data_IF_368139198444
#
_entry.id   IF_368139198444
#
_cell.length_a   1.000
_cell.length_b   1.000
_cell.length_c   1.000
_cell.angle_alpha   90.00
_cell.angle_beta   90.00
_cell.angle_gamma   90.00
#
_symmetry.space_group_name_H-M   'P 1'
#
loop_
_entity.id
_entity.type
_entity.pdbx_description
1 polymer ?
#
# COMPACT_ATOMS: atom_id res chain seq x y z
N UNK A 1 31.41 -24.39 -17.93
CA UNK A 1 31.86 -23.22 -17.04
C UNK A 1 31.34 -21.75 -17.19
N UNK A 2 30.19 -21.93 -16.71
CA UNK A 2 29.05 -20.81 -16.43
C UNK A 2 28.77 -20.59 -15.19
N UNK A 3 29.59 -20.23 -14.10
CA UNK A 3 29.42 -19.62 -12.69
C UNK A 3 29.59 -18.63 -12.35
N UNK A 4 30.58 -17.79 -13.14
CA UNK A 4 30.49 -15.84 -13.27
C UNK A 4 29.66 -15.25 -13.47
N UNK A 5 29.24 -14.81 -14.99
CA UNK A 5 27.85 -14.50 -15.40
C UNK A 5 26.68 -14.74 -14.22
N UNK A 6 26.31 -15.72 -13.85
CA UNK A 6 25.17 -15.91 -13.23
C UNK A 6 25.14 -15.20 -12.05
N UNK A 7 26.57 -14.58 -11.37
CA UNK A 7 26.49 -14.23 -10.26
C UNK A 7 26.38 -12.32 -10.34
N UNK A 8 26.71 -11.82 -11.35
CA UNK A 8 26.81 -10.82 -11.69
C UNK A 8 25.01 -10.44 -11.77
N UNK A 9 24.79 -10.82 -12.54
CA UNK A 9 22.97 -10.73 -12.98
C UNK A 9 22.24 -10.81 -11.19
N UNK A 10 22.44 -11.57 -10.67
CA UNK A 10 21.90 -11.32 -9.24
C UNK A 10 22.34 -10.42 -8.48
N UNK A 11 23.32 -9.51 -8.21
CA UNK A 11 23.50 -8.72 -7.80
C UNK A 11 23.23 -7.35 -8.20
N UNK A 12 23.07 -7.09 -9.54
CA UNK A 12 22.51 -6.13 -10.32
C UNK A 12 20.63 -5.97 -10.05
N UNK A 13 20.24 -7.42 -9.94
CA UNK A 13 18.71 -7.50 -9.41
C UNK A 13 18.27 -6.87 -7.74
N UNK A 14 18.97 -6.80 -7.12
CA UNK A 14 19.11 -6.71 -5.61
C UNK A 14 18.82 -4.66 -5.65
N UNK A 15 19.71 -3.97 -6.56
CA UNK A 15 19.77 -2.78 -6.44
C UNK A 15 18.64 -1.90 -6.85
N UNK A 16 18.26 -2.61 -7.94
CA UNK A 16 17.18 -2.13 -8.75
C UNK A 16 15.64 -1.63 -8.24
N UNK A 17 15.25 -2.22 -7.06
CA UNK A 17 14.13 -1.85 -6.33
C UNK A 17 14.71 -0.23 -5.03
N UNK A 18 15.80 -0.73 -4.71
CA UNK A 18 16.09 0.61 -3.78
C UNK A 18 16.11 1.43 -4.70
N UNK A 19 16.76 1.74 -5.71
CA UNK A 19 17.13 2.86 -6.91
C UNK A 19 15.54 3.56 -6.77
N UNK A 20 14.59 2.55 -7.67
CA UNK A 20 13.60 2.60 -7.72
C UNK A 20 12.67 3.28 -6.44
N UNK A 21 13.01 3.46 -5.31
CA UNK A 21 12.21 3.72 -4.16
C UNK A 21 12.61 5.01 -4.28
N UNK A 22 14.13 5.08 -3.77
CA UNK A 22 14.85 6.21 -4.07
C UNK A 22 14.09 7.16 -4.66
N UNK A 23 14.46 7.57 -6.25
CA UNK A 23 13.96 7.74 -7.32
C UNK A 23 12.22 8.65 -6.66
N UNK A 24 11.02 7.28 -6.34
CA UNK A 24 10.39 7.87 -5.70
C UNK A 24 9.79 8.63 -4.47
N UNK A 25 10.79 8.23 -3.81
CA UNK A 25 11.22 9.18 -2.40
C UNK A 25 11.25 10.18 -3.16
N UNK A 26 12.19 10.78 -3.54
CA UNK A 26 13.01 12.01 -4.62
C UNK A 26 11.71 12.85 -4.97
N UNK A 27 10.97 12.36 -5.83
CA UNK A 27 9.57 12.69 -6.49
C UNK A 27 8.48 13.20 -5.89
N UNK A 28 8.14 12.41 -4.38
CA UNK A 28 7.24 12.81 -3.57
C UNK A 28 7.88 14.18 -3.11
N UNK A 29 8.73 14.00 -2.45
CA UNK A 29 9.54 15.26 -1.78
C UNK A 29 9.33 16.17 -2.62
N UNK A 30 9.67 16.07 -3.94
CA UNK A 30 9.89 17.68 -4.67
C UNK A 30 8.58 17.81 -4.75
N UNK A 31 7.32 16.85 -5.09
CA UNK A 31 5.52 17.53 -5.41
C UNK A 31 5.27 17.67 -3.84
N UNK A 32 5.73 18.01 -2.77
CA UNK A 32 5.62 17.71 -1.03
C UNK A 32 5.65 19.41 -0.93
N UNK A 33 7.02 19.66 -1.18
CA UNK A 33 7.83 20.85 -1.81
C UNK A 33 7.09 21.82 -2.08
N UNK A 34 6.63 21.66 -3.85
CA UNK A 34 6.23 22.24 -4.84
C UNK A 34 4.45 22.82 -4.41
N UNK A 35 3.92 21.69 -3.42
CA UNK A 35 2.50 21.40 -3.45
C UNK A 35 2.42 22.65 -2.11
N UNK A 36 3.44 22.50 -1.29
CA UNK A 36 3.24 23.89 -0.10
C UNK A 36 4.03 24.90 -0.55
N UNK A 37 4.73 24.94 -1.30
CA UNK A 37 5.61 26.47 -1.17
C UNK A 37 4.51 27.29 -1.89
N UNK A 38 3.09 27.28 -2.55
CA UNK A 38 2.46 28.45 -2.68
C UNK A 38 2.01 29.49 -1.46
N UNK A 39 1.88 29.15 -0.64
CA UNK A 39 1.83 30.29 0.66
C UNK A 39 2.92 30.57 0.96
N UNK A 40 4.31 30.22 1.17
CA UNK A 40 5.15 30.70 2.21
C UNK A 40 6.22 31.18 1.04
N UNK A 41 6.07 32.19 0.59
CA UNK A 41 7.25 32.77 -0.23
C UNK A 41 8.53 33.08 0.92
N UNK A 42 9.26 33.07 1.10
CA UNK A 42 10.50 34.02 2.01
C UNK A 42 11.00 33.16 3.09
N UNK A 43 11.73 31.99 3.11
CA UNK A 43 12.88 31.37 4.04
C UNK A 43 14.12 31.10 3.68
N UNK A 44 15.09 31.77 3.58
CA UNK A 44 16.52 31.78 3.21
C UNK A 44 17.21 30.82 3.03
N UNK A 45 17.99 30.86 1.82
CA UNK A 45 19.10 29.39 1.71
C UNK A 45 20.04 29.09 3.13
N UNK A 46 19.90 27.93 3.86
CA UNK A 46 21.26 28.08 4.97
C UNK A 46 21.85 27.40 4.18
N UNK A 47 23.01 27.26 4.02
CA UNK A 47 24.37 27.18 3.57
C UNK A 47 25.22 25.95 4.02
N UNK A 48 25.76 24.78 3.46
CA UNK A 48 26.58 23.94 3.61
C UNK A 48 25.99 22.84 4.51
N UNK A 49 25.98 21.52 3.93
CA UNK A 49 26.21 20.21 4.43
C UNK A 49 25.61 18.96 3.92
N UNK A 50 25.91 18.57 2.73
CA UNK A 50 25.29 17.57 2.09
C UNK A 50 23.73 17.38 1.38
N UNK A 51 23.02 17.82 1.54
CA UNK A 51 21.85 18.46 1.61
C UNK A 51 21.06 18.01 0.29
N UNK A 52 20.48 16.82 0.10
CA UNK A 52 20.16 15.66 -0.86
C UNK A 52 19.20 17.62 -1.66
N UNK A 53 19.97 17.59 -3.04
CA UNK A 53 19.14 18.89 -3.91
C UNK A 53 18.13 18.34 -4.64
N UNK A 54 16.97 18.91 -3.23
CA UNK A 54 15.56 18.91 -4.53
C UNK A 54 15.77 19.00 -6.15
N UNK A 55 15.13 18.13 -6.49
CA UNK A 55 15.33 18.22 -8.11
C UNK A 55 14.40 19.61 -8.52
N UNK A 56 14.93 20.43 -9.65
CA UNK A 56 14.04 21.54 -10.33
C UNK A 56 13.10 21.54 -10.70
N UNK A 57 12.62 20.04 -11.55
CA UNK A 57 11.62 19.64 -12.30
C UNK A 57 11.52 17.96 -12.28
N UNK A 58 10.37 17.72 -12.36
CA UNK A 58 9.50 16.87 -12.79
C UNK A 58 10.43 15.82 -13.49
N UNK A 59 10.81 16.30 -14.54
CA UNK A 59 11.87 15.83 -15.52
C UNK A 59 12.77 15.41 -14.91
N UNK A 60 13.35 16.17 -14.33
CA UNK A 60 15.02 15.64 -13.24
C UNK A 60 14.23 14.48 -12.30
N UNK A 61 13.69 15.12 -11.14
CA UNK A 61 13.01 14.14 -11.00
C UNK A 61 12.39 12.47 -11.28
N UNK A 62 12.14 12.57 -12.06
CA UNK A 62 11.29 11.17 -13.18
C UNK A 62 12.35 10.48 -13.97
N UNK A 63 13.15 11.33 -14.31
CA UNK A 63 14.86 11.03 -15.20
C UNK A 63 14.79 9.68 -14.90
N UNK A 64 15.83 9.01 -14.11
CA UNK A 64 16.11 8.08 -13.59
C UNK A 64 14.81 6.83 -13.84
N UNK A 65 13.33 6.88 -13.65
CA UNK A 65 12.57 5.70 -13.97
C UNK A 65 12.77 5.72 -15.77
N UNK A 66 12.46 6.67 -16.02
CA UNK A 66 12.66 6.33 -17.59
C UNK A 66 13.97 5.84 -18.35
N UNK A 67 15.37 5.88 -17.46
CA UNK A 67 16.46 5.55 -17.87
C UNK A 67 16.30 3.68 -17.75
N UNK A 68 15.68 3.71 -16.06
CA UNK A 68 15.57 2.18 -15.81
C UNK A 68 14.39 1.25 -16.54
N UNK A 69 13.31 2.35 -17.04
CA UNK A 69 12.23 1.41 -17.55
C UNK A 69 11.46 1.70 -18.71
N UNK A 70 11.95 2.50 -19.42
CA UNK A 70 11.89 3.28 -20.79
C UNK A 70 10.76 3.72 -20.92
N UNK A 71 9.84 2.96 -21.72
CA UNK A 71 8.32 3.29 -22.63
C UNK A 71 7.29 2.90 -21.52
N UNK A 72 7.90 1.33 -20.35
CA UNK A 72 7.44 1.26 -19.01
C UNK A 72 6.78 2.19 -18.14
N UNK A 73 8.02 3.36 -18.06
CA UNK A 73 8.19 4.34 -16.90
C UNK A 73 7.07 5.04 -17.48
N UNK A 74 7.38 5.76 -18.92
CA UNK A 74 6.47 6.81 -19.39
C UNK A 74 4.89 6.58 -19.21
N UNK A 75 4.93 5.30 -19.42
CA UNK A 75 3.11 4.67 -19.10
C UNK A 75 2.71 4.76 -17.70
N UNK A 76 3.54 4.55 -16.69
CA UNK A 76 3.09 4.65 -15.49
C UNK A 76 3.33 5.80 -15.01
N UNK A 77 3.92 7.22 -15.48
CA UNK A 77 3.69 8.86 -15.38
C UNK A 77 2.35 8.56 -15.70
N UNK A 78 1.89 8.89 -17.45
CA UNK A 78 0.74 8.78 -17.86
C UNK A 78 -0.29 7.98 -17.09
N UNK A 79 -0.60 7.00 -16.12
CA UNK A 79 -1.15 6.27 -15.29
C UNK A 79 -1.59 7.22 -14.17
N UNK A 80 -0.32 7.15 -13.19
CA UNK A 80 -0.22 7.83 -11.90
C UNK A 80 -0.71 9.39 -11.90
N UNK A 81 -0.22 10.22 -12.73
CA UNK A 81 0.20 11.65 -12.65
C UNK A 81 -0.66 12.06 -13.61
N UNK A 82 -0.86 11.89 -14.78
CA UNK A 82 -2.00 12.81 -15.96
C UNK A 82 -3.15 11.74 -15.79
N UNK A 83 -3.60 10.76 -15.35
CA UNK A 83 -4.73 9.94 -14.85
C UNK A 83 -5.86 9.29 -16.49
N UNK A 84 -4.02 8.97 -17.11
CA UNK A 84 -4.75 7.71 -18.17
C UNK A 84 -5.56 6.81 -17.69
N UNK A 85 -5.45 5.90 -17.14
CA UNK A 85 -6.21 5.43 -16.17
C UNK A 85 -6.43 5.36 -14.87
N UNK A 86 -7.43 5.41 -14.48
CA UNK A 86 -7.91 5.01 -12.93
C UNK A 86 -7.10 4.59 -12.24
N UNK A 87 -6.84 4.80 -10.78
CA UNK A 87 -6.49 4.14 -9.39
C UNK A 87 -7.50 4.23 -8.12
N UNK A 88 -7.96 3.03 -7.76
CA UNK A 88 -8.99 2.98 -7.02
C UNK A 88 -8.35 2.19 -6.41
N UNK A 89 -8.44 2.79 -4.45
CA UNK A 89 -7.69 1.74 -3.37
C UNK A 89 -8.97 1.32 -2.76
N UNK A 90 -9.52 0.26 -2.85
CA UNK A 90 -10.53 -0.21 -1.66
C UNK A 90 -10.57 -0.62 -0.61
N UNK A 91 -10.92 -0.02 0.45
CA UNK A 91 -10.54 -0.19 1.93
C UNK A 91 -11.77 -1.05 2.47
N UNK A 92 -11.58 -1.87 2.88
CA UNK A 92 -12.64 -2.74 3.81
C UNK A 92 -13.13 -2.41 5.31
N UNK A 93 -14.27 -1.97 5.07
CA UNK A 93 -14.71 -1.37 6.25
C UNK A 93 -15.13 -2.60 7.15
N UNK A 94 -14.17 -2.00 8.21
CA UNK A 94 -14.51 -2.80 10.02
C UNK A 94 -15.43 -3.04 9.98
N UNK A 95 -15.67 -4.10 10.47
CA UNK A 95 -17.56 -4.13 11.03
C UNK A 95 -17.04 -4.07 12.70
N UNK A 96 -17.79 -2.90 13.27
CA UNK A 96 -17.74 -2.78 14.37
C UNK A 96 -18.73 -3.75 14.74
N UNK A 97 -18.74 -4.90 15.33
CA UNK A 97 -19.68 -5.28 16.29
C UNK A 97 -19.36 -4.52 18.02
N UNK A 98 -20.92 -3.65 17.32
CA UNK A 98 -21.44 -3.32 18.41
C UNK A 98 -22.14 -4.51 19.26
N UNK A 99 -21.59 -4.19 20.12
CA UNK A 99 -21.45 -5.22 21.81
C UNK A 99 -22.83 -4.35 21.92
N UNK A 100 -23.63 -5.17 21.93
CA UNK A 100 -25.12 -4.87 22.70
C UNK A 100 -24.72 -5.68 23.99
N UNK A 101 -24.59 -4.34 24.78
CA UNK A 101 -25.12 -4.58 26.19
C UNK A 101 -26.17 -4.21 26.63
N UNK A 102 -27.01 -5.09 26.13
CA UNK A 102 -28.73 -4.54 26.48
C UNK A 102 -28.57 -4.85 28.24
N UNK A 103 -28.20 -4.94 28.52
CA UNK A 103 -28.78 -5.14 30.01
C UNK A 103 -30.10 -5.64 30.44
N UNK A 104 -30.20 -6.80 29.80
CA UNK A 104 -31.24 -7.59 30.62
C UNK A 104 -31.63 -7.78 31.70
N UNK A 105 -32.20 -6.14 32.55
CA UNK A 105 -32.75 -7.01 33.72
C UNK A 105 -34.79 -7.25 33.01
N UNK A 106 -34.62 -8.66 32.87
CA UNK A 106 -35.62 -9.32 32.92
C UNK A 106 -35.70 -10.74 33.69
N UNK A 107 -35.87 -10.58 34.71
CA UNK A 107 -36.49 -11.71 35.89
C UNK A 107 -37.74 -12.10 35.19
N UNK A 108 -38.12 -12.89 34.37
CA UNK A 108 -39.12 -14.15 35.00
C UNK A 108 -38.52 -15.82 34.42
N UNK A 109 -39.01 -16.79 35.38
CA UNK A 109 -38.84 -18.00 35.45
C UNK A 109 -39.86 -18.14 34.18
N UNK A 110 -39.63 -19.42 33.51
CA UNK A 110 -39.91 -20.75 33.73
C UNK A 110 -39.84 -21.65 32.39
N UNK A 111 -39.29 -23.11 32.80
CA UNK A 111 -39.73 -23.99 32.73
C UNK A 111 -39.10 -24.72 31.13
N UNK A 112 -37.70 -25.11 31.07
CA UNK A 112 -37.27 -26.01 31.14
C UNK A 112 -38.39 -27.16 29.43
N UNK A 113 -37.36 -27.45 28.52
CA UNK A 113 -37.35 -28.64 27.99
C UNK A 113 -36.32 -29.07 26.80
N UNK A 114 -35.54 -29.88 27.23
CA UNK A 114 -34.65 -30.73 26.60
C UNK A 114 -35.27 -31.11 25.13
N UNK A 115 -34.48 -30.83 24.16
CA UNK A 115 -34.15 -31.64 22.97
C UNK A 115 -32.26 -32.22 22.38
N UNK A 116 -31.53 -33.05 22.48
CA UNK A 116 -30.31 -33.50 22.07
C UNK A 116 -30.56 -33.80 20.21
N UNK A 117 -29.66 -32.77 19.63
CA UNK A 117 -29.27 -33.80 18.01
C UNK A 117 -27.91 -33.77 17.86
N UNK A 118 -27.31 -34.57 17.34
CA UNK A 118 -26.28 -34.64 17.16
C UNK A 118 -25.77 -33.89 15.61
N UNK A 119 -24.13 -33.78 15.41
CA UNK A 119 -23.16 -34.16 14.32
C UNK A 119 -23.42 -33.33 12.74
N UNK A 120 -22.17 -32.87 12.69
CA UNK A 120 -22.00 -32.52 11.47
C UNK A 120 -20.23 -31.60 11.38
N UNK A 121 -19.58 -32.68 11.04
CA UNK A 121 -18.01 -32.03 11.15
C UNK A 121 -17.58 -31.13 9.84
N UNK A 122 -16.73 -30.09 10.40
CA UNK A 122 -16.16 -29.45 9.16
C UNK A 122 -14.82 -29.02 9.47
N UNK A 123 -14.42 -29.72 7.93
CA UNK A 123 -12.79 -30.03 7.52
C UNK A 123 -12.16 -28.55 7.82
N UNK A 124 -11.34 -28.54 8.75
CA UNK A 124 -10.42 -27.37 8.57
C UNK A 124 -9.19 -27.50 7.86
N UNK A 125 -8.79 -26.57 6.62
CA UNK A 125 -7.50 -26.48 6.01
C UNK A 125 -6.39 -25.19 6.23
N UNK A 126 -5.53 -25.16 7.07
CA UNK A 126 -4.85 -24.25 7.93
C UNK A 126 -4.18 -22.83 6.35
N UNK A 127 -4.37 -22.09 6.14
CA UNK A 127 -3.88 -21.22 5.64
C UNK A 127 -2.63 -19.98 6.65
N UNK A 128 -1.45 -20.72 6.19
CA UNK A 128 -0.05 -19.79 7.08
C UNK A 128 -0.64 -18.03 6.55
N UNK A 129 -0.82 -17.64 7.83
CA UNK A 129 -0.20 -15.87 7.61
C UNK A 129 1.19 -15.87 7.61
N UNK A 130 2.34 -14.96 7.01
CA UNK A 130 3.24 -14.62 7.36
C UNK A 130 2.94 -13.30 7.95
N UNK A 131 3.34 -13.16 9.19
CA UNK A 131 3.64 -11.72 9.69
C UNK A 131 4.87 -11.22 9.44
N UNK A 132 5.19 -10.43 8.64
CA UNK A 132 6.93 -9.82 8.77
C UNK A 132 6.50 -8.74 9.78
N UNK A 133 7.42 -8.87 10.69
CA UNK A 133 7.54 -7.92 12.22
C UNK A 133 8.16 -6.45 11.48
N UNK A 134 8.03 -5.48 11.68
CA UNK A 134 8.93 -4.32 11.41
C UNK A 134 8.35 -3.12 12.82
N UNK A 135 8.77 -3.34 13.91
CA UNK A 135 8.34 -2.23 15.31
C UNK A 135 9.70 -1.27 15.18
N UNK A 136 9.84 -0.18 14.75
CA UNK A 136 11.02 0.53 15.66
C UNK A 136 9.66 1.81 16.55
N UNK A 137 9.90 1.79 17.84
CA UNK A 137 9.03 2.49 18.62
C UNK A 137 10.57 2.94 19.10
N UNK A 138 9.96 4.37 18.72
CA UNK A 138 11.35 5.68 19.74
C UNK A 138 10.61 6.18 20.09
N UNK A 139 10.50 5.92 21.79
CA UNK A 139 9.55 6.48 23.01
C UNK A 139 10.38 7.73 23.74
N UNK A 140 9.63 9.19 23.82
CA UNK A 140 9.88 10.36 24.77
C UNK A 140 8.97 9.78 26.21
N UNK A 141 9.79 9.83 27.27
CA UNK A 141 9.40 10.01 28.47
C UNK A 141 8.89 11.27 28.41
N UNK A 142 7.98 11.57 29.01
CA UNK A 142 7.77 12.02 30.59
C UNK A 142 5.97 12.56 30.88
N UNK A 143 5.35 12.38 31.59
CA UNK A 143 4.52 12.46 33.13
C UNK A 143 3.52 14.13 32.67
N UNK A 144 2.35 13.37 32.70
CA UNK A 144 1.04 14.35 33.70
C UNK A 144 -0.15 14.60 33.03
N UNK A 145 -1.00 13.53 32.76
CA UNK A 145 -2.22 14.15 32.72
C UNK A 145 -3.82 12.82 32.69
N UNK A 146 -4.60 13.31 33.71
CA UNK A 146 -5.39 12.30 33.81
C UNK A 146 -6.55 11.92 32.66
N UNK A 147 -5.77 10.38 32.42
CA UNK A 147 -6.71 9.57 31.10
C UNK A 147 -7.67 8.85 31.48
N UNK A 148 -8.69 9.64 30.96
CA UNK A 148 -10.24 8.70 30.74
C UNK A 148 -9.93 7.62 30.05
N UNK A 149 -11.05 6.65 29.93
CA UNK A 149 -10.75 4.85 29.65
C UNK A 149 -10.05 5.46 28.24
N UNK A 150 -9.17 4.63 27.85
CA UNK A 150 -8.70 5.17 26.53
C UNK A 150 -9.01 3.50 26.20
N UNK A 151 -10.01 3.36 24.97
CA UNK A 151 -10.48 2.38 24.49
C UNK A 151 -9.32 1.98 23.70
N UNK A 152 -8.15 1.21 23.72
CA UNK A 152 -7.76 0.65 22.63
C UNK A 152 -8.80 -0.05 21.71
N UNK A 153 -8.80 0.40 20.70
CA UNK A 153 -9.66 -0.35 19.59
C UNK A 153 -8.39 -0.68 18.88
N UNK A 154 -8.32 -2.15 19.22
CA UNK A 154 -7.50 -2.97 18.42
C UNK A 154 -7.39 -2.43 16.93
N UNK A 155 -5.69 -1.59 16.50
CA UNK A 155 -6.22 -1.47 15.24
C UNK A 155 -6.26 -2.23 14.33
N UNK A 156 -7.38 -2.64 13.70
CA UNK A 156 -7.43 -4.01 12.64
C UNK A 156 -7.03 -3.30 11.37
N UNK A 157 -6.50 -4.20 10.95
CA UNK A 157 -5.29 -4.05 9.73
C UNK A 157 -6.51 -3.78 8.91
N UNK A 158 -6.60 -2.81 8.48
CA UNK A 158 -7.33 -2.58 7.11
C UNK A 158 -6.73 -3.72 6.17
N UNK A 159 -7.74 -4.07 5.37
CA UNK A 159 -7.22 -4.50 4.11
C UNK A 159 -7.37 -3.97 2.84
N UNK A 160 -6.62 -3.68 2.26
CA UNK A 160 -6.45 -2.84 0.83
C UNK A 160 -6.33 -4.04 -0.72
N UNK A 161 -7.15 -3.00 -1.71
CA UNK A 161 -7.32 -4.14 -2.72
C UNK A 161 -6.57 -2.70 -3.60
N UNK A 162 -6.51 -2.90 -5.12
CA UNK A 162 -5.80 -1.71 -5.60
C UNK A 162 -6.29 -2.17 -7.15
N UNK A 163 -6.90 -1.15 -7.34
CA UNK A 163 -7.44 -1.23 -9.23
C UNK A 163 -6.74 -0.24 -9.84
N UNK A 164 -5.98 -0.62 -10.78
CA UNK A 164 -4.68 -0.02 -11.81
C UNK A 164 -5.77 -0.17 -13.02
N UNK A 165 -6.57 1.13 -14.36
CA UNK A 165 -6.80 0.47 -14.92
C UNK A 165 -7.70 -0.75 -14.62
N UNK A 166 -7.69 -1.65 -15.88
CA UNK A 166 -8.74 -3.49 -15.84
C UNK A 166 -7.97 -4.15 -14.82
N UNK A 167 -6.80 -3.86 -14.39
CA UNK A 167 -6.17 -5.21 -13.28
C UNK A 167 -6.39 -4.63 -11.87
N UNK A 168 -6.36 -5.50 -11.07
CA UNK A 168 -6.67 -5.34 -9.60
C UNK A 168 -5.36 -6.16 -8.92
N UNK A 169 -5.07 -5.58 -7.79
CA UNK A 169 -3.76 -5.71 -7.60
C UNK A 169 -3.96 -5.99 -6.22
N UNK A 170 -3.73 -7.16 -5.61
CA UNK A 170 -3.66 -7.62 -4.06
C UNK A 170 -2.73 -6.86 -3.02
N UNK A 171 -1.43 -6.35 -3.84
CA UNK A 171 -0.38 -5.90 -2.94
C UNK A 171 0.14 -4.60 -4.01
N UNK A 172 0.79 -3.88 -3.68
CA UNK A 172 1.69 -3.18 -4.12
C UNK A 172 2.98 -3.28 -4.51
N UNK A 173 3.01 -4.63 -4.78
CA UNK A 173 4.34 -5.87 -4.98
C UNK A 173 3.75 -6.98 -6.05
N UNK A 174 2.58 -6.87 -6.37
CA UNK A 174 2.02 -7.90 -7.54
C UNK A 174 1.35 -7.37 -8.37
N UNK A 175 1.64 -7.71 -9.50
CA UNK A 175 0.38 -7.50 -10.96
C UNK A 175 0.09 -8.67 -11.37
N UNK A 176 -1.34 -9.32 -11.55
CA UNK A 176 -1.42 -10.44 -12.52
C UNK A 176 -1.62 -10.14 -13.74
N UNK A 177 -0.92 -8.96 -14.53
CA UNK A 177 -1.27 -8.50 -15.94
C UNK A 177 0.05 -9.43 -16.42
N UNK A 178 -0.59 -10.06 -17.99
CA UNK A 178 0.52 -10.63 -19.11
C UNK A 178 1.29 -10.13 -18.95
N UNK A 179 2.32 -8.50 -19.16
CA UNK A 179 3.23 -8.25 -18.87
C UNK A 179 3.88 -8.46 -17.50
N UNK A 180 3.90 -8.27 -16.46
CA UNK A 180 4.33 -9.04 -15.45
C UNK A 180 4.44 -10.21 -15.22
N UNK A 181 3.86 -11.18 -15.93
CA UNK A 181 3.58 -13.09 -15.82
C UNK A 181 4.89 -13.47 -16.45
N UNK A 182 5.12 -12.20 -17.89
CA UNK A 182 6.17 -12.76 -18.87
C UNK A 182 7.39 -11.97 -18.51
N UNK A 183 7.40 -11.23 -17.84
CA UNK A 183 8.47 -10.85 -17.52
C UNK A 183 8.94 -11.41 -15.93
N UNK A 184 8.13 -11.95 -15.25
CA UNK A 184 8.56 -13.02 -14.12
C UNK A 184 8.78 -14.76 -14.60
N UNK A 185 8.40 -14.79 -15.87
CA UNK A 185 9.17 -16.33 -15.93
C UNK A 185 9.93 -16.11 -16.92
N UNK A 186 10.57 -14.75 -17.61
CA UNK A 186 11.60 -14.88 -18.25
C UNK A 186 12.90 -14.29 -17.44
N UNK A 187 12.60 -13.93 -16.04
CA UNK A 187 14.06 -13.88 -15.05
C UNK A 187 14.20 -12.32 -15.91
N UNK A 188 13.58 -11.61 -16.50
CA UNK A 188 14.48 -10.32 -17.47
C UNK A 188 14.21 -9.50 -16.14
N UNK A 189 15.08 -9.13 -15.75
CA UNK A 189 15.82 -7.73 -15.41
C UNK A 189 14.31 -6.51 -14.72
N UNK A 190 13.26 -6.89 -15.10
CA UNK A 190 12.43 -5.69 -14.54
C UNK A 190 10.78 -6.07 -14.09
N UNK A 191 11.41 -6.14 -12.52
CA UNK A 191 10.18 -6.64 -11.65
C UNK A 191 8.62 -5.89 -12.11
N UNK A 192 8.53 -4.79 -12.85
CA UNK A 192 7.66 -3.78 -12.60
C UNK A 192 7.14 -3.42 -13.96
N UNK A 193 5.81 -3.74 -14.19
CA UNK A 193 4.72 -3.44 -15.22
C UNK A 193 4.28 -1.97 -15.14
N UNK A 194 3.54 -1.63 -16.21
CA UNK A 194 3.35 -0.34 -15.54
C UNK A 194 2.40 0.00 -14.93
N UNK A 195 1.41 -1.15 -14.34
CA UNK A 195 0.29 -0.61 -13.27
C UNK A 195 1.04 -0.72 -11.73
N UNK A 196 2.05 -1.37 -11.62
CA UNK A 196 2.59 -1.72 -10.54
C UNK A 196 3.45 -0.53 -10.26
N UNK A 197 4.24 0.31 -11.46
CA UNK A 197 4.81 1.04 -10.84
C UNK A 197 4.32 2.64 -10.60
N UNK A 198 3.09 2.85 -11.45
CA UNK A 198 2.03 3.49 -11.54
C UNK A 198 1.50 3.77 -10.24
N UNK A 199 0.93 2.85 -9.47
CA UNK A 199 0.88 2.15 -8.18
C UNK A 199 1.07 2.53 -7.16
N UNK A 200 2.63 2.35 -6.99
CA UNK A 200 3.87 2.51 -6.19
C UNK A 200 4.16 3.67 -6.33
N UNK A 201 4.20 4.60 -7.41
CA UNK A 201 3.88 6.10 -7.37
C UNK A 201 3.14 6.73 -6.57
N UNK A 202 1.34 6.40 -6.88
CA UNK A 202 0.10 7.36 -6.43
C UNK A 202 0.94 7.20 -4.94
N UNK A 203 1.05 6.07 -4.78
CA UNK A 203 1.07 5.15 -2.98
C UNK A 203 2.01 6.36 -2.09
N UNK A 204 3.29 6.23 -3.17
CA UNK A 204 4.62 7.04 -2.58
C UNK A 204 4.33 8.47 -2.20
N UNK A 205 3.69 9.41 -3.04
CA UNK A 205 2.72 10.75 -3.16
C UNK A 205 2.18 10.97 -2.40
N UNK A 206 1.45 10.17 -1.84
CA UNK A 206 -0.08 10.04 -0.70
C UNK A 206 0.63 10.04 0.25
N UNK A 207 1.85 9.13 0.72
CA UNK A 207 2.66 8.97 1.88
C UNK A 207 3.33 9.70 2.33
N UNK A 208 3.75 11.04 1.36
CA UNK A 208 4.32 12.18 1.70
C UNK A 208 2.78 13.55 1.96
N UNK A 209 1.65 12.92 2.12
CA UNK A 209 1.23 13.98 2.33
C UNK A 209 0.24 14.68 1.41
N UNK A 210 0.61 14.21 0.17
CA UNK A 210 0.64 15.10 -0.95
C UNK A 210 -1.17 14.06 -1.53
N UNK A 211 -2.18 14.86 -1.63
CA UNK A 211 -3.24 14.28 -2.31
C UNK A 211 -3.28 14.33 -3.75
N UNK A 212 -3.54 12.97 -4.37
CA UNK A 212 -3.72 12.74 -5.63
C UNK A 212 -5.17 12.58 -6.09
N UNK A 213 -5.28 13.30 -7.15
CA UNK A 213 -6.88 13.73 -7.78
C UNK A 213 -7.12 12.05 -8.41
N UNK A 214 -5.99 11.32 -8.92
CA UNK A 214 -6.04 10.45 -9.73
C UNK A 214 -6.27 8.93 -8.92
N UNK A 215 -5.47 9.29 -7.43
CA UNK A 215 -5.89 7.93 -6.36
C UNK A 215 -7.11 7.99 -5.84
N UNK A 216 -8.20 7.17 -6.05
CA UNK A 216 -9.69 7.44 -5.18
C UNK A 216 -9.60 6.58 -4.22
N UNK A 217 -10.02 6.38 -2.89
CA UNK A 217 -10.47 5.84 -1.86
C UNK A 217 -12.24 5.42 -1.86
N UNK A 218 -12.15 3.94 -2.01
CA UNK A 218 -13.77 3.60 -1.94
C UNK A 218 -13.58 2.48 -0.57
N UNK A 219 -14.12 2.49 0.62
CA UNK A 219 -14.69 2.02 1.59
C UNK A 219 -15.63 0.92 1.17
N UNK A 220 -15.83 -0.19 1.24
CA UNK A 220 -16.00 -1.52 0.69
C UNK A 220 -16.90 -2.14 1.81
N UNK A 221 -17.82 -3.09 1.82
CA UNK A 221 -18.59 -3.69 2.77
C UNK A 221 -17.28 -5.30 2.87
N UNK A 222 -17.00 -6.01 4.12
CA UNK A 222 -16.82 -7.30 3.88
C UNK A 222 -17.48 -8.55 2.26
N UNK A 223 -18.69 -8.50 2.06
CA UNK A 223 -18.74 -9.20 1.06
C UNK A 223 -18.73 -8.46 -0.23
N UNK A 224 -18.81 -7.42 -0.39
CA UNK A 224 -18.34 -6.57 -1.86
C UNK A 224 -16.85 -6.83 -1.74
N UNK A 225 -16.02 -6.69 -1.01
CA UNK A 225 -14.33 -7.27 -1.07
C UNK A 225 -14.46 -8.00 -1.40
N UNK A 226 -14.70 -9.20 -0.77
CA UNK A 226 -14.63 -10.20 -1.29
C UNK A 226 -15.04 -11.04 -2.61
N UNK A 227 -16.15 -10.33 -3.34
CA UNK A 227 -16.61 -10.43 -4.43
C UNK A 227 -15.66 -10.01 -5.60
N UNK A 228 -14.70 -8.73 -5.57
CA UNK A 228 -14.14 -7.66 -5.77
C UNK A 228 -12.77 -9.08 -5.83
N UNK A 229 -12.53 -9.70 -4.67
CA UNK A 229 -11.48 -10.36 -4.77
C UNK A 229 -11.74 -11.93 -5.74
N UNK A 230 -13.04 -12.52 -5.90
CA UNK A 230 -13.24 -13.78 -6.59
C UNK A 230 -13.48 -13.16 -8.08
N UNK A 231 -13.36 -11.87 -8.36
CA UNK A 231 -13.36 -11.57 -9.72
C UNK A 231 -12.46 -11.58 -10.75
N UNK A 232 -11.24 -11.85 -9.93
CA UNK A 232 -9.90 -11.73 -10.30
C UNK A 232 -8.68 -12.55 -10.02
N UNK A 233 -9.45 -14.20 -9.85
CA UNK A 233 -9.10 -15.15 -10.10
C UNK A 233 -9.36 -15.73 -11.30
#
# INVERSE_FOLDING_TARGET
MDTAAGRLSRAVENYLAPITRAVLDNYATYIAVNSGTRDTQHLESTDGSGVQQVPRSIEEALAPLEILYGKTALSAIGIALHGAEPIIRYVERAEVKASDNATKTSTDDEVNTHHETQHGESSVMDVVSSTGLCNAALEPKDHGSTAGPSFQVAKQRERHLYQVGEHTLFSPYYCPCSAYVYQSIQRQNVWCCKHLLALQLALRVEAFGVAQDNLRERIVSPTEYEQLLLRTL
#
